data_IF_511157892686
#
_entry.id   IF_511157892686
#
_cell.length_a   1.000
_cell.length_b   1.000
_cell.length_c   1.000
_cell.angle_alpha   90.00
_cell.angle_beta   90.00
_cell.angle_gamma   90.00
#
_symmetry.space_group_name_H-M   'P 1'
#
loop_
_entity.id
_entity.type
_entity.pdbx_description
1 polymer ?
#
# COMPACT_ATOMS: atom_id res chain seq x y z
N UNK A 1 -23.97 1.81 -11.23
CA UNK A 1 -24.98 1.00 -10.33
C UNK A 1 -24.38 0.48 -9.66
N UNK A 2 -25.52 1.38 -8.58
CA UNK A 2 -25.28 0.73 -6.78
C UNK A 2 -24.95 -0.12 -6.50
N UNK A 3 -25.77 -1.60 -6.87
CA UNK A 3 -25.48 -2.58 -6.42
C UNK A 3 -24.29 -3.36 -6.83
N UNK A 4 -23.56 -2.97 -8.10
CA UNK A 4 -22.35 -3.50 -8.20
C UNK A 4 -20.97 -2.65 -7.50
N UNK A 5 -21.68 -1.62 -6.88
CA UNK A 5 -20.27 -0.90 -6.22
C UNK A 5 -20.65 -1.33 -4.45
N UNK A 6 -22.03 -1.59 -4.15
CA UNK A 6 -22.13 -1.87 -2.77
C UNK A 6 -21.99 -3.58 -2.51
N UNK A 7 -21.99 -4.55 -3.68
CA UNK A 7 -21.28 -5.67 -3.68
C UNK A 7 -19.42 -6.02 -3.26
N UNK A 8 -19.01 -4.57 -4.03
CA UNK A 8 -17.62 -4.66 -4.62
C UNK A 8 -17.38 -4.50 -3.20
N UNK A 9 -17.87 -3.25 -2.32
CA UNK A 9 -18.00 -2.61 -1.08
C UNK A 9 -17.75 -3.85 0.09
N UNK A 10 -18.64 -4.58 -0.04
CA UNK A 10 -18.62 -5.85 0.99
C UNK A 10 -17.56 -7.35 1.13
N UNK A 11 -17.29 -7.26 -0.13
CA UNK A 11 -16.35 -7.44 -0.63
C UNK A 11 -14.90 -7.52 -0.11
N UNK A 12 -14.81 -6.31 -0.03
CA UNK A 12 -13.60 -5.22 0.71
C UNK A 12 -13.45 -5.29 1.98
N UNK A 13 -14.60 -5.24 2.28
CA UNK A 13 -14.56 -5.24 4.17
C UNK A 13 -14.81 -7.10 4.50
N UNK A 14 -15.16 -7.92 3.60
CA UNK A 14 -15.09 -9.54 3.70
C UNK A 14 -13.78 -10.15 3.71
N UNK A 15 -12.86 -9.23 2.92
CA UNK A 15 -11.36 -9.83 2.35
C UNK A 15 -10.48 -9.28 4.01
N UNK A 16 -10.49 -8.33 4.16
CA UNK A 16 -9.92 -7.95 5.24
C UNK A 16 -10.45 -7.81 6.74
N UNK A 17 -11.83 -8.38 6.91
CA UNK A 17 -12.10 -8.70 7.96
C UNK A 17 -12.40 -6.84 8.90
N UNK A 18 -13.11 -6.49 8.16
CA UNK A 18 -14.04 -4.98 8.78
C UNK A 18 -14.92 -5.07 8.98
N UNK A 19 -16.21 -6.19 8.45
CA UNK A 19 -17.06 -6.08 8.58
C UNK A 19 -18.03 -5.31 10.22
N UNK A 20 -17.19 -5.81 11.46
CA UNK A 20 -17.59 -5.01 12.73
C UNK A 20 -17.00 -3.95 12.80
N UNK A 21 -16.43 -3.32 12.03
CA UNK A 21 -16.21 -1.68 12.05
C UNK A 21 -17.31 -1.16 10.79
N UNK A 22 -17.35 -1.54 10.60
CA UNK A 22 -18.91 -0.54 9.40
C UNK A 22 -19.43 0.28 9.86
N UNK A 23 -19.86 1.21 9.57
CA UNK A 23 -20.52 2.37 10.24
C UNK A 23 -19.80 3.01 11.17
N UNK A 24 -18.33 2.70 11.56
CA UNK A 24 -17.20 3.44 12.97
C UNK A 24 -16.96 4.86 11.96
N UNK A 25 -16.81 5.35 12.80
CA UNK A 25 -15.83 7.02 12.65
C UNK A 25 -14.62 6.34 12.50
N UNK A 26 -13.72 6.94 10.83
CA UNK A 26 -12.15 6.47 11.51
C UNK A 26 -11.63 6.97 12.48
N UNK A 27 -11.82 7.94 13.10
CA UNK A 27 -10.80 8.64 14.27
C UNK A 27 -11.42 7.29 15.81
N UNK A 28 -12.40 6.53 15.55
CA UNK A 28 -12.07 5.58 16.51
C UNK A 28 -11.76 4.67 16.00
N UNK A 29 -11.16 3.99 14.79
CA UNK A 29 -10.33 2.74 14.57
C UNK A 29 -8.43 2.80 14.82
N UNK A 30 -8.66 1.57 15.28
CA UNK A 30 -7.10 1.51 15.89
C UNK A 30 -6.50 1.89 14.39
N UNK A 31 -4.95 1.81 14.99
CA UNK A 31 -3.96 2.16 13.89
C UNK A 31 -4.02 0.77 12.40
N UNK A 32 -3.93 -0.19 13.47
CA UNK A 32 -4.45 -1.61 12.00
C UNK A 32 -5.47 -1.56 11.17
N UNK A 33 -6.17 -1.36 12.35
CA UNK A 33 -7.75 -0.91 11.74
C UNK A 33 -8.12 0.22 10.22
N UNK A 34 -7.50 1.01 10.68
CA UNK A 34 -7.21 2.42 9.78
C UNK A 34 -6.23 1.84 8.27
N UNK A 35 -5.44 1.10 8.48
CA UNK A 35 -4.05 0.55 7.99
C UNK A 35 -5.14 -0.31 6.94
N UNK A 36 -6.14 -1.03 7.23
CA UNK A 36 -6.61 -2.17 6.55
C UNK A 36 -7.76 -1.68 5.63
N UNK A 37 -8.57 -0.66 6.21
CA UNK A 37 -9.42 0.49 5.49
C UNK A 37 -8.81 1.04 4.36
N UNK A 38 -7.15 1.39 4.33
CA UNK A 38 -6.22 2.14 3.68
C UNK A 38 -6.11 0.87 1.95
N UNK A 39 -5.76 -0.41 2.95
CA UNK A 39 -5.42 -1.57 1.93
C UNK A 39 -6.73 -1.47 1.26
N UNK A 40 -7.57 -1.54 1.51
CA UNK A 40 -8.78 -1.89 0.81
C UNK A 40 -8.98 -0.97 -0.88
N UNK A 41 -8.50 -0.12 -0.99
CA UNK A 41 -8.29 0.84 -2.06
C UNK A 41 -7.28 -0.07 -2.88
N UNK A 42 -6.74 -0.97 -2.85
CA UNK A 42 -6.15 -1.79 -3.91
C UNK A 42 -7.00 -2.58 -4.54
N UNK A 43 -7.82 -2.66 -3.92
CA UNK A 43 -9.65 -3.94 -4.45
C UNK A 43 -9.93 -3.14 -5.59
N UNK A 44 -9.66 -1.65 -5.59
CA UNK A 44 -10.97 -0.71 -6.45
C UNK A 44 -9.73 -0.15 -7.48
N UNK A 45 -8.05 -0.23 -7.38
CA UNK A 45 -7.25 0.46 -7.71
C UNK A 45 -7.22 -0.07 -10.18
N UNK A 46 -7.92 0.44 -10.59
CA UNK A 46 -7.09 0.75 -11.65
C UNK A 46 -5.82 1.06 -12.18
N UNK A 47 -5.00 1.40 -11.27
CA UNK A 47 -3.57 1.75 -11.56
C UNK A 47 -3.14 0.47 -12.26
N UNK A 48 -2.13 1.00 -12.88
CA UNK A 48 -1.03 -0.15 -13.48
C UNK A 48 0.04 0.19 -12.43
N UNK A 49 0.67 1.28 -11.66
CA UNK A 49 1.59 0.72 -10.90
C UNK A 49 0.82 1.60 -9.10
N UNK A 50 1.45 0.88 -8.73
CA UNK A 50 1.15 1.07 -7.42
C UNK A 50 2.39 1.37 -6.56
N UNK A 51 2.06 2.45 -5.68
CA UNK A 51 3.55 2.55 -5.09
C UNK A 51 2.92 2.68 -3.29
N UNK A 52 3.91 2.19 -2.66
CA UNK A 52 3.57 1.01 -1.28
C UNK A 52 4.44 2.04 -0.59
N UNK A 53 4.44 2.81 0.84
CA UNK A 53 5.44 2.98 1.62
C UNK A 53 4.75 2.05 2.83
N UNK A 54 5.64 1.19 3.07
CA UNK A 54 5.83 0.51 4.33
C UNK A 54 4.28 -0.04 4.38
N UNK A 55 3.96 -0.84 3.17
CA UNK A 55 2.54 -1.41 3.67
C UNK A 55 2.69 -2.68 4.48
N UNK A 56 3.31 -3.27 5.08
CA UNK A 56 3.60 -4.45 5.83
C UNK A 56 3.31 -3.90 7.41
N UNK A 57 3.69 -2.84 7.22
CA UNK A 57 4.00 -2.06 9.07
C UNK A 57 2.52 -2.10 9.52
N UNK A 58 2.20 -2.23 11.01
CA UNK A 58 1.63 -2.43 12.14
C UNK A 58 0.38 -2.98 11.01
N UNK A 59 0.45 -4.29 10.76
CA UNK A 59 -0.58 -5.49 10.22
C UNK A 59 -0.30 -6.77 10.54
N UNK A 60 -1.36 -7.52 10.59
CA UNK A 60 -1.31 -8.99 11.04
C UNK A 60 -0.61 -10.01 10.01
N UNK A 61 -0.49 -11.15 10.41
CA UNK A 61 -0.02 -12.02 10.13
C UNK A 61 -1.24 -12.50 8.37
N UNK A 62 -2.25 -12.51 8.68
CA UNK A 62 -3.13 -12.79 8.35
C UNK A 62 -3.83 -11.79 7.11
N UNK A 63 -3.65 -10.49 7.76
CA UNK A 63 -3.63 -9.62 6.65
C UNK A 63 -1.99 -9.49 5.28
N UNK A 64 -1.29 -9.60 5.77
CA UNK A 64 -0.08 -9.69 5.39
C UNK A 64 0.02 -10.63 4.49
N UNK A 65 -1.30 -11.66 4.56
CA UNK A 65 -1.05 -13.09 3.71
C UNK A 65 -1.95 -12.45 2.33
N UNK A 66 -3.24 -11.65 3.06
CA UNK A 66 -3.85 -11.08 1.73
C UNK A 66 -3.33 -10.08 1.41
N UNK A 67 -2.87 -9.30 1.68
CA UNK A 67 -2.05 -8.16 1.02
C UNK A 67 -1.06 -8.82 -0.10
N UNK A 68 -0.31 -10.16 0.38
CA UNK A 68 0.15 -10.29 -0.90
C UNK A 68 -0.13 -11.09 -2.49
N UNK A 69 -1.66 -11.72 -1.85
CA UNK A 69 -2.85 -12.19 -2.91
C UNK A 69 -2.64 -11.34 -3.66
N UNK A 70 -3.29 -10.42 -3.24
CA UNK A 70 -3.52 -8.96 -3.79
C UNK A 70 -2.30 -8.85 -5.03
N UNK A 71 -1.42 -7.93 -4.02
CA UNK A 71 0.22 -7.94 -5.15
C UNK A 71 0.14 -8.71 -6.19
N UNK A 72 0.40 -10.08 -5.65
CA UNK A 72 0.02 -11.49 -6.88
C UNK A 72 -0.80 -10.92 -7.92
N UNK A 73 -1.84 -10.72 -7.49
CA UNK A 73 -2.98 -11.24 -8.74
C UNK A 73 -2.35 -9.44 -9.25
N UNK A 74 -2.46 -8.19 -8.87
CA UNK A 74 -1.84 -7.32 -9.93
C UNK A 74 -0.96 -7.17 -10.93
N UNK A 75 -0.21 -8.17 -10.40
CA UNK A 75 1.19 -8.33 -11.29
C UNK A 75 0.87 -9.68 -12.38
N UNK A 76 0.37 -10.64 -12.24
CA UNK A 76 0.02 -11.12 -13.13
C UNK A 76 -1.29 -10.49 -14.09
N UNK A 77 -1.63 -9.75 -13.82
CA UNK A 77 -2.56 -8.38 -14.51
C UNK A 77 -2.16 -7.39 -15.00
N UNK A 78 -0.48 -7.51 -15.66
CA UNK A 78 0.01 -6.84 -16.00
C UNK A 78 1.26 -5.84 -15.37
N UNK A 79 -0.06 -5.37 -13.64
CA UNK A 79 0.89 -4.52 -13.15
C UNK A 79 1.74 -4.19 -12.54
N UNK A 80 2.90 -3.02 -12.13
CA UNK A 80 3.86 -2.93 -10.97
C UNK A 80 3.95 -2.40 -9.85
N UNK A 81 5.24 -2.68 -9.17
CA UNK A 81 4.51 -2.70 -7.51
C UNK A 81 5.96 -1.86 -7.13
N UNK A 82 6.05 -1.23 -6.80
CA UNK A 82 6.89 -0.64 -5.87
C UNK A 82 6.95 -0.12 -4.64
N UNK A 83 7.73 -0.42 -3.63
CA UNK A 83 7.14 -0.84 -2.17
C UNK A 83 8.26 -0.76 -1.29
N UNK A 84 8.64 0.33 -0.52
CA UNK A 84 9.63 -0.25 0.92
C UNK A 84 9.36 -1.21 1.62
N UNK A 85 9.83 -1.48 2.17
CA UNK A 85 9.78 -2.75 3.47
C UNK A 85 11.01 -2.92 4.14
N UNK A 86 11.20 -3.32 5.68
CA UNK A 86 12.06 -3.43 6.46
C UNK A 86 11.76 -4.79 6.57
N UNK A 87 10.65 -5.84 5.95
CA UNK A 87 9.83 -7.01 5.93
C UNK A 87 10.21 -7.89 4.70
N UNK A 88 10.84 -8.95 4.55
CA UNK A 88 11.16 -9.46 3.61
C UNK A 88 9.59 -10.16 3.06
N UNK A 89 9.23 -9.68 1.99
CA UNK A 89 8.02 -10.11 1.43
C UNK A 89 8.45 -11.39 -0.06
N UNK A 90 8.40 -12.45 0.45
CA UNK A 90 8.95 -13.49 -0.69
C UNK A 90 8.21 -13.33 -1.74
N UNK A 91 8.25 -12.81 -2.75
CA UNK A 91 7.57 -12.23 -4.24
C UNK A 91 8.46 -12.87 -4.92
N UNK A 92 8.45 -13.99 -6.05
CA UNK A 92 9.16 -14.85 -6.62
C UNK A 92 9.35 -13.99 -8.35
N UNK A 93 9.21 -12.42 -7.89
CA UNK A 93 8.90 -11.74 -9.32
C UNK A 93 9.75 -10.53 -9.01
N UNK A 94 10.37 -10.07 -7.76
CA UNK A 94 11.08 -9.07 -6.72
C UNK A 94 12.32 -9.02 -7.51
N UNK A 95 12.98 -7.45 -8.18
CA UNK A 95 13.79 -6.99 -8.27
C UNK A 95 14.09 -6.35 -7.11
N UNK A 96 14.80 -6.48 -5.62
CA UNK A 96 15.17 -5.74 -4.89
C UNK A 96 16.17 -4.93 -4.60
N UNK A 97 15.91 -3.68 -4.45
CA UNK A 97 16.77 -2.49 -4.80
C UNK A 97 17.37 -1.85 -2.73
N UNK A 98 18.53 -2.14 -2.49
CA UNK A 98 19.15 -1.79 -1.27
C UNK A 98 19.41 -0.63 -1.49
N UNK A 99 18.52 0.56 -0.70
CA UNK A 99 19.22 1.73 -0.54
C UNK A 99 20.50 2.28 0.71
N UNK A 100 21.66 2.36 0.13
CA UNK A 100 22.66 2.67 1.34
C UNK A 100 22.65 4.17 1.75
N UNK A 101 22.94 4.57 2.90
CA UNK A 101 23.08 5.60 3.69
C UNK A 101 24.44 6.06 2.73
N UNK A 102 24.08 6.90 1.84
CA UNK A 102 25.27 8.45 1.13
C UNK A 102 25.59 8.67 2.65
N UNK A 103 26.80 8.59 3.13
CA UNK A 103 27.56 9.09 4.12
C UNK A 103 28.58 10.49 3.38
N UNK A 104 28.44 10.57 2.15
CA UNK A 104 28.95 11.70 1.59
C UNK A 104 27.56 13.45 2.01
N UNK A 105 28.50 14.18 2.64
CA UNK A 105 27.85 15.47 2.83
C UNK A 105 27.13 16.04 1.41
N UNK A 106 25.78 15.95 0.89
CA UNK A 106 25.00 16.53 0.27
C UNK A 106 25.66 17.93 0.51
N UNK A 107 26.48 19.05 -0.30
CA UNK A 107 26.84 20.19 -0.38
C UNK A 107 24.90 20.95 -0.83
N UNK A 108 24.18 20.95 0.05
CA UNK A 108 22.82 21.84 -0.61
C UNK A 108 23.09 22.72 -1.65
N UNK A 109 24.22 23.28 -1.95
CA UNK A 109 24.48 24.52 -2.75
C UNK A 109 23.90 24.56 -4.34
N UNK A 110 23.61 23.57 -4.42
CA UNK A 110 22.73 23.09 -5.79
C UNK A 110 21.28 23.45 -5.53
N UNK A 111 20.83 23.21 -4.52
CA UNK A 111 19.11 23.58 -4.11
C UNK A 111 18.69 25.33 -3.89
N UNK A 112 19.49 25.72 -3.85
CA UNK A 112 19.44 27.43 -3.71
C UNK A 112 19.27 27.61 -5.48
N UNK A 113 19.20 27.15 -6.30
CA UNK A 113 18.88 27.39 -7.93
C UNK A 113 17.42 26.90 -8.45
N UNK A 114 16.82 26.37 -7.16
CA UNK A 114 15.01 26.14 -7.29
C UNK A 114 14.30 27.36 -6.81
N UNK A 115 14.71 28.65 -6.23
CA UNK A 115 14.18 29.24 -5.71
C UNK A 115 14.25 30.19 -7.26
N UNK A 116 14.57 30.36 -8.27
CA UNK A 116 14.71 31.21 -9.42
C UNK A 116 13.56 30.99 -10.10
N UNK A 117 12.89 29.75 -10.31
CA UNK A 117 11.89 29.51 -10.71
C UNK A 117 10.08 29.95 -10.44
N UNK A 118 10.52 31.22 -9.95
CA UNK A 118 8.85 31.87 -9.86
C UNK A 118 8.72 32.52 -11.17
#
# INVERSE_FOLDING_TARGET
>A
NLETNYNTYQKALNTFSLNDIQGSLVKNLSQGQKKKVALTKLLFSESKLWLLDEPLNGIDTKTVAILKKIMIQHLRQNGSILFSSHVRLNLKLTRRIILKKIKDKFNFGLLDKWENFK
#
